data_IF_317119062848
#
_entry.id   IF_317119062848
#
_cell.length_a   1.000
_cell.length_b   1.000
_cell.length_c   1.000
_cell.angle_alpha   90.00
_cell.angle_beta   90.00
_cell.angle_gamma   90.00
#
_symmetry.space_group_name_H-M   'P 1'
#
loop_
_entity.id
_entity.type
_entity.pdbx_description
1 polymer ?
#
# COMPACT_ATOMS: atom_id res chain seq x y z
N UNK A 1 11.09 0.36 -15.63
CA UNK A 1 11.08 -1.35 -14.80
C UNK A 1 12.03 -1.16 -13.93
N UNK A 2 11.41 -1.24 -12.53
CA UNK A 2 11.92 -0.81 -10.86
C UNK A 2 11.90 -1.69 -10.58
N UNK A 3 13.49 -2.29 -9.81
CA UNK A 3 13.85 -3.29 -9.32
C UNK A 3 13.67 -3.19 -7.72
N UNK A 4 13.77 -4.01 -6.88
CA UNK A 4 14.56 -4.34 -5.18
C UNK A 4 15.90 -3.02 -5.12
N UNK A 5 16.33 -3.36 -6.30
CA UNK A 5 17.65 -2.15 -6.04
C UNK A 5 17.92 -0.81 -6.28
N UNK A 6 16.44 0.02 -6.47
CA UNK A 6 16.07 1.21 -6.63
C UNK A 6 15.88 1.53 -4.96
N UNK A 7 15.80 0.83 -3.61
CA UNK A 7 15.17 1.15 -2.39
C UNK A 7 15.93 0.15 -1.73
N UNK A 8 16.25 1.10 -0.32
CA UNK A 8 17.42 0.47 0.56
C UNK A 8 16.50 -0.83 1.39
N UNK A 9 17.58 -1.36 1.97
CA UNK A 9 16.56 -2.21 3.02
C UNK A 9 15.80 -2.05 3.60
N UNK A 10 15.07 -0.65 4.11
CA UNK A 10 14.13 -0.07 5.22
C UNK A 10 13.08 0.12 4.79
N UNK A 11 13.12 0.39 3.33
CA UNK A 11 11.64 1.00 2.39
C UNK A 11 11.87 -0.51 1.75
N UNK A 12 12.26 -1.12 1.14
CA UNK A 12 11.99 -2.18 0.93
C UNK A 12 10.97 -3.51 1.52
N UNK A 13 11.46 -3.36 2.68
CA UNK A 13 10.85 -4.23 3.95
C UNK A 13 9.45 -3.28 4.40
N UNK A 14 9.23 -1.87 3.73
CA UNK A 14 7.84 -0.99 4.17
C UNK A 14 7.22 -1.37 2.97
N UNK A 15 7.38 -1.43 1.71
CA UNK A 15 6.93 -2.06 0.27
C UNK A 15 6.50 -3.62 0.05
N UNK A 16 7.24 -4.70 1.29
CA UNK A 16 6.89 -5.77 0.74
C UNK A 16 6.00 -6.14 2.27
N UNK A 17 5.76 -5.78 3.14
CA UNK A 17 4.86 -6.10 4.04
C UNK A 17 3.74 -5.35 4.26
N UNK A 18 3.48 -3.99 3.92
CA UNK A 18 2.22 -3.44 2.86
C UNK A 18 0.83 -4.19 3.16
N UNK A 19 0.88 -5.07 1.89
CA UNK A 19 -0.10 -5.73 1.27
C UNK A 19 -0.83 -6.70 2.45
N UNK A 20 0.36 -7.87 2.93
CA UNK A 20 0.06 -8.49 3.70
C UNK A 20 -0.76 -7.96 5.22
N UNK A 21 -0.20 -6.93 5.77
CA UNK A 21 -0.61 -5.97 7.16
C UNK A 21 -1.99 -5.24 6.68
N UNK A 22 -2.00 -5.63 5.92
CA UNK A 22 -3.62 -4.65 5.17
C UNK A 22 -4.75 -5.75 5.31
N UNK A 23 -3.98 -7.16 4.63
CA UNK A 23 -5.17 -8.18 4.67
C UNK A 23 -5.16 -8.17 6.17
N UNK A 24 -4.45 -8.19 7.19
CA UNK A 24 -4.28 -8.59 8.50
C UNK A 24 -5.27 -7.83 9.28
N UNK A 25 -5.28 -6.13 8.79
CA UNK A 25 -6.06 -4.94 9.22
C UNK A 25 -7.59 -5.58 9.09
N UNK A 26 -7.77 -6.25 8.30
CA UNK A 26 -9.41 -6.20 7.45
C UNK A 26 -9.46 -7.70 7.81
N UNK A 27 -8.86 -8.65 8.43
CA UNK A 27 -9.26 -9.45 8.89
C UNK A 27 -9.68 -9.49 10.75
N UNK A 28 -8.84 -8.34 11.20
CA UNK A 28 -9.06 -7.97 12.51
C UNK A 28 -10.32 -6.84 12.79
N UNK A 29 -10.47 -6.66 11.91
CA UNK A 29 -11.66 -5.43 11.75
C UNK A 29 -12.94 -6.13 11.57
N UNK A 30 -12.46 -7.47 10.59
CA UNK A 30 -13.59 -8.77 11.13
C UNK A 30 -14.51 -9.66 11.99
N UNK A 31 -15.35 -10.00 12.61
CA UNK A 31 -15.52 -10.84 13.40
C UNK A 31 -15.25 -12.40 13.32
N UNK A 32 -14.82 -13.09 12.48
CA UNK A 32 -13.84 -14.14 11.46
C UNK A 32 -13.58 -15.01 12.54
N UNK A 33 -12.69 -15.65 12.01
CA UNK A 33 -11.90 -16.48 12.32
C UNK A 33 -9.97 -15.60 11.75
N UNK A 34 -8.87 -16.98 11.99
CA UNK A 34 -7.49 -16.10 11.56
C UNK A 34 -7.41 -16.98 10.40
N UNK A 35 -7.98 -18.17 9.96
CA UNK A 35 -7.73 -19.29 9.63
C UNK A 35 -7.87 -19.11 7.66
N UNK A 36 -9.43 -18.48 7.35
CA UNK A 36 -10.06 -18.31 6.25
C UNK A 36 -9.24 -17.31 5.85
N UNK A 37 -9.07 -15.98 5.95
CA UNK A 37 -8.30 -15.08 6.40
C UNK A 37 -7.17 -15.24 5.52
N UNK A 38 -6.01 -15.89 6.37
CA UNK A 38 -5.32 -16.36 6.36
C UNK A 38 -4.98 -17.46 5.09
N UNK A 39 -5.69 -17.81 4.26
CA UNK A 39 -6.05 -18.66 3.45
C UNK A 39 -6.58 -17.77 2.03
N UNK A 40 -7.29 -17.00 2.07
CA UNK A 40 -7.62 -15.83 1.55
C UNK A 40 -6.32 -15.08 0.81
N UNK A 41 -5.54 -14.36 2.03
CA UNK A 41 -4.01 -13.52 2.05
C UNK A 41 -3.10 -14.44 0.89
N UNK A 42 -2.96 -15.63 1.14
CA UNK A 42 -2.26 -16.58 0.33
C UNK A 42 -2.66 -16.90 -0.84
N UNK A 43 -4.00 -16.91 -1.51
CA UNK A 43 -4.70 -16.94 -2.36
C UNK A 43 -4.08 -15.70 -3.51
N UNK A 44 -4.71 -14.70 -2.88
CA UNK A 44 -4.69 -13.27 -3.67
C UNK A 44 -2.76 -13.40 -3.64
N UNK A 45 -2.14 -13.50 -2.90
CA UNK A 45 -0.65 -13.52 -3.56
C UNK A 45 -0.58 -14.51 -4.70
N UNK A 46 -1.33 -15.96 -4.50
CA UNK A 46 -0.63 -16.97 -5.73
C UNK A 46 -1.37 -16.54 -6.61
N UNK A 47 -3.02 -15.53 -7.03
CA UNK A 47 -3.28 -14.92 -8.08
C UNK A 47 -2.26 -14.17 -8.48
N UNK A 48 -2.18 -13.20 -8.20
CA UNK A 48 -1.00 -11.84 -8.11
C UNK A 48 -0.02 -12.76 -9.08
N UNK A 49 0.70 -13.76 -9.30
CA UNK A 49 1.32 -14.54 -9.84
C UNK A 49 1.57 -14.56 -11.08
N UNK A 50 -0.01 -15.53 -10.94
CA UNK A 50 -0.42 -15.83 -11.92
C UNK A 50 -0.40 -14.89 -13.22
N UNK A 51 -0.94 -13.46 -12.72
CA UNK A 51 -1.52 -12.64 -13.47
C UNK A 51 -0.37 -11.49 -14.56
N UNK A 52 0.93 -12.56 -14.61
CA UNK A 52 1.75 -12.03 -15.16
C UNK A 52 2.03 -10.20 -14.76
N UNK A 53 3.05 -10.36 -13.48
CA UNK A 53 2.78 -9.04 -12.93
C UNK A 53 3.50 -7.95 -13.73
N UNK A 54 4.00 -6.36 -13.56
CA UNK A 54 4.71 -5.86 -13.89
C UNK A 54 6.37 -6.05 -12.80
N UNK A 55 7.50 -5.37 -13.20
CA UNK A 55 8.84 -5.87 -12.63
C UNK A 55 8.66 -5.47 -10.98
N UNK A 56 8.08 -4.66 -10.98
CA UNK A 56 7.75 -3.97 -9.33
C UNK A 56 6.86 -4.87 -8.94
N UNK A 57 6.09 -5.47 -9.13
CA UNK A 57 5.29 -6.18 -8.42
C UNK A 57 5.34 -7.34 -8.17
N UNK A 58 6.26 -8.38 -9.00
CA UNK A 58 6.87 -9.58 -9.22
C UNK A 58 7.95 -9.54 -8.03
N UNK A 59 8.82 -8.61 -7.98
CA UNK A 59 9.90 -8.31 -6.97
C UNK A 59 9.25 -8.42 -5.84
N UNK A 60 8.33 -7.67 -5.39
CA UNK A 60 7.37 -7.78 -3.74
C UNK A 60 6.57 -9.68 -4.11
N UNK A 61 6.34 -9.61 -4.70
CA UNK A 61 6.07 -11.38 -4.64
C UNK A 61 6.64 -11.95 -4.28
N UNK A 62 8.08 -12.05 -5.02
CA UNK A 62 8.99 -13.03 -4.93
C UNK A 62 9.68 -12.69 -3.48
N UNK A 63 9.86 -11.38 -2.98
CA UNK A 63 10.13 -11.15 -1.41
C UNK A 63 9.06 -11.81 -0.57
N UNK A 64 9.68 -12.83 0.21
CA UNK A 64 8.81 -13.15 1.69
C UNK A 64 8.42 -11.53 2.68
N UNK A 65 7.41 -11.74 2.61
CA UNK A 65 6.90 -10.61 3.32
C UNK A 65 7.15 -10.54 4.73
N UNK A 66 8.29 -9.34 4.73
CA UNK A 66 8.96 -9.05 6.19
C UNK A 66 8.04 -8.36 7.05
N UNK A 67 7.07 -9.35 7.23
CA UNK A 67 6.16 -9.00 8.55
C UNK A 67 7.17 -9.41 9.97
N UNK A 68 7.81 -7.79 10.32
CA UNK A 68 8.18 -8.12 11.29
C UNK A 68 8.10 -8.48 12.51
N UNK A 69 8.44 -8.77 13.26
CA UNK A 69 7.73 -9.05 14.98
C UNK A 69 6.41 -8.06 15.35
N UNK A 70 5.31 -8.28 14.53
CA UNK A 70 4.32 -7.54 14.73
C UNK A 70 4.38 -7.01 16.59
N UNK A 71 4.46 -5.30 16.29
CA UNK A 71 4.53 -4.53 17.82
C UNK A 71 3.20 -5.46 18.42
N UNK A 72 3.84 -5.09 19.66
CA UNK A 72 2.82 -5.57 20.77
C UNK A 72 1.57 -4.50 20.94
N UNK A 73 0.91 -4.48 19.46
CA UNK A 73 -0.67 -3.96 19.39
C UNK A 73 -1.34 -4.24 20.18
N UNK A 74 -1.79 -3.69 21.89
CA UNK A 74 -2.52 -3.78 22.80
C UNK A 74 -4.33 -3.60 22.34
N UNK A 75 -4.74 -3.14 21.09
CA UNK A 75 -6.04 -2.62 20.45
C UNK A 75 -6.18 -2.87 19.23
N UNK A 76 -6.96 -3.28 18.57
CA UNK A 76 -7.28 -3.17 17.40
C UNK A 76 -7.28 -1.58 16.59
N UNK A 77 -7.42 -0.40 17.22
CA UNK A 77 -7.10 0.93 16.76
C UNK A 77 -5.58 0.83 16.57
N UNK A 78 -4.28 0.58 17.71
CA UNK A 78 -3.17 0.45 17.35
C UNK A 78 -2.48 -0.07 16.11
N UNK A 79 -3.38 -1.29 16.00
CA UNK A 79 -2.94 -2.21 14.65
C UNK A 79 -3.57 -1.33 13.53
N UNK A 80 -4.87 -0.90 13.36
CA UNK A 80 -5.07 0.07 12.45
C UNK A 80 -4.25 1.25 12.10
N UNK A 81 -4.03 2.18 13.45
CA UNK A 81 -2.55 3.13 12.83
C UNK A 81 -1.52 2.88 12.21
N UNK A 82 -1.45 1.59 12.95
CA UNK A 82 0.59 0.64 12.46
C UNK A 82 -0.08 0.69 11.16
N UNK A 83 -0.95 -0.15 10.71
CA UNK A 83 -0.92 -0.75 9.78
C UNK A 83 -1.26 0.72 8.09
N UNK A 84 -1.94 1.49 8.29
CA UNK A 84 -2.57 2.72 7.64
C UNK A 84 -0.86 3.57 7.48
N UNK A 85 -0.44 3.84 8.76
CA UNK A 85 0.89 4.48 8.91
C UNK A 85 2.19 3.63 7.75
N UNK A 86 1.85 2.24 7.45
CA UNK A 86 2.94 1.51 6.64
C UNK A 86 2.40 1.51 5.19
N UNK A 87 1.02 1.29 5.33
CA UNK A 87 0.69 1.22 3.49
C UNK A 87 1.21 2.79 2.98
N UNK A 88 0.84 3.96 3.76
CA UNK A 88 1.05 5.26 3.48
C UNK A 88 2.93 5.23 3.16
N UNK A 89 3.54 4.81 4.26
CA UNK A 89 4.77 4.90 4.09
C UNK A 89 5.44 3.94 2.60
N UNK A 90 5.07 2.68 2.12
CA UNK A 90 5.27 2.33 0.87
C UNK A 90 4.79 2.91 -0.36
N UNK A 91 3.68 3.45 -0.15
CA UNK A 91 3.38 4.61 -1.54
C UNK A 91 4.35 5.32 -1.64
N UNK A 92 4.57 6.30 -0.58
CA UNK A 92 5.80 7.63 -0.16
C UNK A 92 6.97 7.05 -1.27
N UNK A 93 7.21 5.91 -0.79
CA UNK A 93 8.51 5.12 -1.25
C UNK A 93 8.88 4.55 -2.46
N UNK A 94 7.58 4.51 -2.98
CA UNK A 94 7.52 3.83 -4.79
C UNK A 94 7.05 4.98 -5.56
N UNK A 95 6.39 5.61 -4.84
CA UNK A 95 6.08 7.32 -5.83
C UNK A 95 7.65 8.07 -6.22
N UNK A 96 8.89 7.93 -5.36
CA UNK A 96 9.53 8.24 -5.21
C UNK A 96 10.95 7.42 -6.40
N UNK A 97 10.80 6.40 -6.14
CA UNK A 97 11.62 5.42 -6.81
C UNK A 97 10.60 4.50 -7.96
N UNK A 98 9.43 4.41 -8.31
CA UNK A 98 8.67 3.86 -9.19
C UNK A 98 8.09 4.45 -9.79
N UNK A 99 7.83 4.24 -11.46
CA UNK A 99 6.69 4.30 -12.12
C UNK A 99 5.53 4.58 -12.06
N UNK A 100 4.42 5.49 -12.29
CA UNK A 100 3.09 5.61 -11.98
C UNK A 100 2.45 4.42 -12.14
N UNK A 101 2.62 3.82 -13.51
CA UNK A 101 1.86 2.37 -13.88
C UNK A 101 2.12 1.55 -12.72
N UNK A 102 3.27 0.99 -11.80
CA UNK A 102 3.81 0.50 -11.23
C UNK A 102 3.23 0.61 -10.01
N UNK A 103 3.40 1.77 -9.75
CA UNK A 103 2.44 2.07 -8.20
C UNK A 103 1.25 2.07 -8.39
N UNK A 104 0.75 2.07 -9.46
CA UNK A 104 -0.82 1.75 -9.86
C UNK A 104 -1.74 0.25 -9.52
N UNK A 105 -0.25 0.14 -9.86
CA UNK A 105 -0.42 -1.46 -9.72
C UNK A 105 -0.30 -2.47 -8.73
N UNK A 106 0.67 -1.88 -7.43
CA UNK A 106 1.08 -2.28 -6.78
C UNK A 106 -0.28 -1.84 -5.60
N UNK A 107 -1.01 -0.28 -5.73
CA UNK A 107 -2.04 -0.14 -5.01
C UNK A 107 -3.19 -0.93 -5.04
N UNK A 108 -3.49 -1.20 -6.80
CA UNK A 108 -4.02 -2.27 -7.03
C UNK A 108 -4.58 -4.04 -6.04
N UNK A 109 -2.76 -4.15 -6.17
CA UNK A 109 -2.70 -5.46 -5.32
C UNK A 109 -2.89 -5.32 -3.73
N UNK A 110 -2.27 -4.09 -3.31
CA UNK A 110 -2.80 -4.34 -1.74
C UNK A 110 -4.41 -3.94 -1.64
N UNK A 111 -5.16 -3.59 -2.22
CA UNK A 111 -6.22 -3.04 -1.85
C UNK A 111 -7.54 -4.34 -2.56
N UNK A 112 -6.58 -5.31 -3.35
CA UNK A 112 -7.08 -6.90 -3.55
C UNK A 112 -6.62 -7.84 -2.39
N UNK A 113 -5.67 -7.74 -1.79
CA UNK A 113 -5.39 -8.41 -0.83
C UNK A 113 -6.27 -8.27 0.70
N UNK A 114 -6.81 -6.89 0.74
CA UNK A 114 -8.06 -6.57 1.55
C UNK A 114 -8.91 -6.65 1.36
N UNK A 115 -9.50 -7.00 -0.14
CA UNK A 115 -11.12 -7.12 -0.65
C UNK A 115 -11.26 -8.96 -0.36
N UNK A 116 -9.71 -9.65 -1.13
CA UNK A 116 -9.86 -11.08 -0.49
C UNK A 116 -10.33 -11.14 0.86
N UNK A 117 -9.52 -10.95 1.61
CA UNK A 117 -10.05 -11.41 3.09
C UNK A 117 -11.46 -11.28 3.45
N UNK A 118 -12.20 -9.82 3.24
CA UNK A 118 -13.61 -8.90 3.56
C UNK A 118 -14.30 -9.99 2.87
N UNK A 119 -13.58 -10.68 1.55
CA UNK A 119 -15.00 -11.59 1.45
C UNK A 119 -15.10 -13.01 1.65
N UNK A 120 -13.60 -13.04 2.07
CA UNK A 120 -13.82 -14.69 2.51
C UNK A 120 -14.42 -15.01 3.79
N UNK A 121 -14.56 -13.58 5.08
CA UNK A 121 -16.00 -13.84 5.99
C UNK A 121 -17.33 -14.57 5.36
N UNK A 122 -17.71 -14.05 4.04
CA UNK A 122 -18.80 -14.43 3.47
C UNK A 122 -19.33 -15.84 3.75
N UNK A 123 -18.55 -16.65 3.53
CA UNK A 123 -18.88 -17.82 3.47
C UNK A 123 -18.83 -18.96 4.81
N UNK A 124 -18.89 -18.02 5.58
CA UNK A 124 -18.79 -18.66 7.41
C UNK A 124 -19.92 -18.37 8.32
N UNK A 125 -20.80 -18.09 7.79
CA UNK A 125 -22.01 -17.69 8.82
C UNK A 125 -22.47 -19.05 8.74
N UNK A 126 -22.52 -19.47 10.39
CA UNK A 126 -22.93 -20.43 10.80
C UNK A 126 -24.68 -20.66 10.68
N UNK A 127 -25.08 -21.73 10.10
CA UNK A 127 -26.38 -22.09 9.36
C UNK A 127 -27.36 -20.85 8.83
N UNK A 128 -27.52 -20.28 7.98
CA UNK A 128 -28.05 -20.80 6.71
C UNK A 128 -29.34 -19.47 6.69
N UNK A 129 -28.58 -18.43 7.79
CA UNK A 129 -29.53 -17.33 7.73
C UNK A 129 -28.56 -15.78 7.65
N UNK A 130 -28.94 -15.19 6.78
CA UNK A 130 -28.20 -14.02 6.83
C UNK A 130 -26.58 -13.87 6.26
N UNK A 131 -26.07 -14.28 4.94
CA UNK A 131 -24.53 -13.87 4.52
C UNK A 131 -25.24 -12.23 5.17
N UNK A 132 -24.24 -11.44 5.95
CA UNK A 132 -24.39 -9.75 5.44
C UNK A 132 -23.11 -9.99 4.51
N UNK A 133 -23.24 -8.69 3.68
CA UNK A 133 -22.21 -8.20 2.80
C UNK A 133 -20.75 -7.94 3.86
N UNK A 134 -19.72 -7.48 2.71
CA UNK A 134 -18.54 -6.71 3.77
C UNK A 134 -19.20 -6.56 4.52
N UNK A 135 -18.61 -6.84 6.00
CA UNK A 135 -18.81 -5.90 7.28
C UNK A 135 -18.77 -4.08 7.35
N UNK A 136 -19.56 -3.41 7.74
CA UNK A 136 -18.90 -2.09 7.77
C UNK A 136 -17.79 -1.57 8.69
N UNK A 137 -17.33 -2.51 9.63
CA UNK A 137 -16.11 -2.05 9.84
C UNK A 137 -14.94 -2.60 8.97
N UNK A 138 -14.81 -3.63 7.91
CA UNK A 138 -14.15 -4.11 7.00
C UNK A 138 -14.12 -3.12 6.18
N UNK A 139 -15.24 -2.45 5.50
CA UNK A 139 -15.68 -1.76 4.39
C UNK A 139 -14.79 0.08 5.29
N UNK A 140 -15.27 0.02 6.34
CA UNK A 140 -14.51 1.32 6.77
C UNK A 140 -12.59 1.46 6.66
N UNK A 141 -12.26 -0.22 6.89
CA UNK A 141 -10.69 -0.19 6.79
C UNK A 141 -10.47 0.16 5.18
N UNK A 142 -11.03 -0.91 4.69
CA UNK A 142 -10.84 -0.40 3.03
C UNK A 142 -10.75 0.65 2.07
N UNK A 143 -11.69 1.63 3.03
CA UNK A 143 -12.05 3.10 2.61
C UNK A 143 -10.90 3.85 2.92
N UNK A 144 -10.27 3.56 4.42
CA UNK A 144 -9.26 4.13 5.15
C UNK A 144 -8.01 3.95 3.64
N UNK A 145 -7.56 2.92 3.60
CA UNK A 145 -6.61 2.54 2.48
C UNK A 145 -6.88 2.86 1.68
N UNK A 146 -8.12 2.71 0.41
CA UNK A 146 -8.33 3.81 -0.69
C UNK A 146 -7.57 5.38 -0.36
N UNK A 147 -8.51 6.03 0.42
CA UNK A 147 -8.46 7.30 0.80
C UNK A 147 -6.73 7.35 1.02
N UNK A 148 -5.88 6.72 0.88
CA UNK A 148 -4.46 6.87 0.97
C UNK A 148 -3.95 7.17 -0.42
N UNK A 149 -4.65 5.82 -0.94
CA UNK A 149 -4.09 6.27 -2.16
C UNK A 149 -3.97 6.76 -3.23
N UNK A 150 -5.34 8.13 -2.97
CA UNK A 150 -5.86 9.37 -3.31
C UNK A 150 -5.05 10.86 -2.96
N UNK A 151 -3.97 10.33 -1.94
CA UNK A 151 -3.18 11.28 -1.41
C UNK A 151 -2.13 11.83 -2.85
N UNK A 152 -1.96 12.70 -3.17
CA UNK A 152 -1.06 13.11 -4.08
C UNK A 152 0.43 13.09 -3.77
N UNK A 153 1.24 12.29 -4.98
CA UNK A 153 2.47 11.85 -4.53
C UNK A 153 3.01 13.14 -3.82
N UNK A 154 3.90 12.93 -2.85
CA UNK A 154 4.57 13.80 -2.50
C UNK A 154 5.78 14.49 -3.05
N UNK A 155 5.53 15.29 -3.84
CA UNK A 155 6.67 16.16 -4.80
C UNK A 155 7.43 16.71 -3.91
N UNK A 156 8.91 16.25 -3.76
CA UNK A 156 10.33 17.27 -2.93
C UNK A 156 9.77 18.39 -3.54
N UNK A 157 9.43 19.69 -2.57
CA UNK A 157 9.75 20.99 -2.47
C UNK A 157 10.34 21.42 -3.34
N UNK A 158 10.26 21.51 -4.18
CA UNK A 158 10.96 21.93 -5.67
C UNK A 158 12.98 22.54 -5.52
N UNK A 159 13.36 21.66 -6.42
CA UNK A 159 15.00 22.88 -7.18
C UNK A 159 13.80 24.07 -7.75
N UNK A 160 14.23 24.78 -7.04
CA UNK A 160 13.78 26.63 -7.76
C UNK A 160 14.99 26.36 -8.68
N UNK A 161 13.90 26.45 -9.91
CA UNK A 161 14.50 27.02 -11.51
C UNK A 161 15.88 27.75 -11.26
N UNK A 162 16.62 27.81 -11.69
CA UNK A 162 18.03 28.87 -11.59
C UNK A 162 16.75 30.02 -12.08
N UNK A 163 16.73 31.56 -11.17
CA UNK A 163 16.66 32.24 -11.71
C UNK A 163 16.96 32.86 -12.83
N UNK A 164 16.41 33.00 -13.99
CA UNK A 164 16.75 33.60 -14.90
C UNK A 164 17.32 35.03 -15.32
N UNK A 165 18.62 35.05 -15.72
CA UNK A 165 19.38 35.66 -15.99
C UNK A 165 18.62 37.02 -16.33
N UNK A 166 18.52 38.21 -14.80
CA UNK A 166 18.09 39.06 -15.35
C UNK A 166 19.11 40.10 -16.07
N UNK A 167 18.75 40.79 -17.24
CA UNK A 167 19.74 41.21 -18.26
C UNK A 167 20.07 43.05 -17.20
N UNK A 168 21.29 43.19 -17.45
CA UNK A 168 22.07 43.98 -16.44
C UNK A 168 21.55 45.03 -17.20
N UNK A 169 20.63 45.97 -16.72
CA UNK A 169 20.25 47.37 -17.27
C UNK A 169 21.53 48.20 -17.13
N UNK A 170 22.36 48.16 -18.01
CA UNK A 170 23.81 49.39 -18.55
C UNK A 170 23.24 50.44 -18.86
N UNK A 171 23.19 51.84 -18.00
CA UNK A 171 22.96 52.95 -18.63
C UNK A 171 24.53 53.39 -19.41
N UNK A 172 24.34 54.32 -20.51
CA UNK A 172 25.15 54.76 -21.20
C UNK A 172 25.73 55.90 -20.68
N UNK A 173 27.00 55.67 -20.27
CA UNK A 173 27.92 56.83 -20.35
C UNK A 173 27.94 57.56 -22.14
N UNK A 174 28.23 58.62 -21.69
CA UNK A 174 28.87 59.91 -22.84
C UNK A 174 28.04 60.82 -22.67
N UNK A 175 28.45 62.13 -22.07
CA UNK A 175 29.68 62.71 -22.67
C UNK A 175 29.59 63.80 -21.51
#
# INVERSE_FOLDING_TARGET
MTTKAAFNAEDWSVVTAAPALTGLLVAAAGRGGTVRESVAISRAYADAREGRPGQLLREVLETPAGVGPAPQQRTTEDLERYVLARVRAAIRVLDLGATPEEVAEYKRFVYGVGEAVAHAHKEGGFLGVGGERVSEDEQAVLDKVAAIFDEPPTVAPGEEAPAGDRPADDPPGIA
#
